data_IF_275074546161
#
_entry.id   IF_275074546161
#
_cell.length_a   1.000
_cell.length_b   1.000
_cell.length_c   1.000
_cell.angle_alpha   90.00
_cell.angle_beta   90.00
_cell.angle_gamma   90.00
#
_symmetry.space_group_name_H-M   'P 1'
#
loop_
_entity.id
_entity.type
_entity.pdbx_description
1 polymer ?
#
# COMPACT_ATOMS: atom_id res chain seq x y z
N UNK A 1 13.90 -5.40 -5.33
CA UNK A 1 12.48 -5.93 -6.45
C UNK A 1 12.14 -5.60 -7.61
N UNK A 2 11.93 -6.14 -8.82
CA UNK A 2 12.09 -5.61 -10.10
C UNK A 2 10.04 -6.00 -10.07
N UNK A 3 9.10 -5.06 -9.46
CA UNK A 3 7.17 -5.59 -9.91
C UNK A 3 7.45 -6.01 -11.37
N UNK A 4 7.35 -5.36 -12.25
CA UNK A 4 7.52 -5.37 -13.39
C UNK A 4 7.90 -6.85 -14.10
N UNK A 5 8.60 -7.56 -14.17
CA UNK A 5 8.93 -8.62 -14.24
C UNK A 5 8.52 -10.02 -13.57
N UNK A 6 7.44 -9.38 -12.16
CA UNK A 6 6.49 -10.00 -11.66
C UNK A 6 5.34 -10.01 -11.89
N UNK A 7 4.85 -9.08 -12.62
CA UNK A 7 3.42 -9.08 -13.08
C UNK A 7 3.62 -9.94 -14.74
N UNK A 8 4.83 -9.80 -15.38
CA UNK A 8 4.95 -10.01 -16.61
C UNK A 8 5.15 -11.80 -16.92
N UNK A 9 6.06 -12.24 -15.91
CA UNK A 9 6.93 -13.69 -15.42
C UNK A 9 5.44 -14.54 -15.36
N UNK A 10 4.22 -13.91 -14.69
CA UNK A 10 3.11 -14.56 -13.84
C UNK A 10 1.87 -14.69 -14.97
N UNK A 11 1.85 -13.88 -16.17
CA UNK A 11 0.61 -13.21 -16.81
C UNK A 11 -0.09 -12.41 -15.65
N UNK A 12 0.74 -11.79 -14.44
CA UNK A 12 0.28 -11.33 -13.68
C UNK A 12 -0.61 -12.41 -12.40
N UNK A 13 -0.45 -11.91 -11.16
CA UNK A 13 -1.45 -12.71 -10.40
C UNK A 13 -2.85 -12.60 -10.89
N UNK A 14 -3.22 -11.36 -11.53
CA UNK A 14 -4.44 -11.15 -12.01
C UNK A 14 -5.47 -11.46 -13.10
N UNK A 15 -6.79 -11.56 -13.04
CA UNK A 15 -7.33 -12.09 -14.37
C UNK A 15 -7.04 -11.17 -15.54
N UNK A 16 -6.64 -11.31 -17.24
CA UNK A 16 -6.43 -10.43 -18.19
C UNK A 16 -7.65 -9.10 -18.42
N UNK A 17 -8.22 -9.50 -17.45
CA UNK A 17 -9.83 -7.96 -17.49
C UNK A 17 -9.09 -7.05 -16.93
N UNK A 18 -8.02 -7.52 -16.16
CA UNK A 18 -7.50 -6.17 -15.15
C UNK A 18 -6.26 -5.45 -15.76
N UNK A 19 -6.56 -4.28 -15.74
CA UNK A 19 -5.17 -3.13 -16.50
C UNK A 19 -4.64 -3.07 -15.27
N UNK A 20 -3.29 -3.34 -14.92
CA UNK A 20 -2.07 -3.16 -14.21
C UNK A 20 -1.46 -2.37 -14.67
N UNK A 21 -1.22 -1.11 -13.67
CA UNK A 21 -0.52 -0.02 -13.37
C UNK A 21 0.90 0.19 -12.77
N UNK A 22 1.82 0.40 -13.23
CA UNK A 22 3.06 0.48 -12.44
C UNK A 22 3.33 1.69 -12.40
N UNK A 23 3.21 2.80 -11.44
CA UNK A 23 3.87 3.93 -11.42
C UNK A 23 4.92 4.21 -10.63
N UNK A 24 6.22 5.07 -11.98
CA UNK A 24 7.46 5.51 -10.66
C UNK A 24 7.49 6.02 -9.49
N UNK A 25 8.02 5.90 -8.41
CA UNK A 25 8.11 6.95 -7.72
C UNK A 25 8.60 7.98 -8.37
N UNK A 26 8.52 9.29 -7.76
CA UNK A 26 9.80 10.92 -8.10
C UNK A 26 10.84 10.18 -8.07
N UNK A 27 12.33 11.19 -8.27
CA UNK A 27 13.74 11.14 -7.57
C UNK A 27 13.68 12.42 -6.68
N UNK A 28 13.79 11.88 -5.82
CA UNK A 28 14.10 12.63 -4.71
C UNK A 28 15.45 11.84 -3.79
N UNK A 29 15.98 13.42 -2.73
CA UNK A 29 16.93 12.89 -1.68
C UNK A 29 16.49 11.99 -1.05
N UNK A 30 17.16 11.21 -0.25
CA UNK A 30 16.46 10.06 0.74
C UNK A 30 17.30 9.54 1.47
N UNK A 31 17.40 9.76 2.56
CA UNK A 31 18.16 9.50 4.03
C UNK A 31 18.26 7.71 3.92
N UNK A 32 17.78 7.28 3.59
CA UNK A 32 17.95 6.29 3.86
C UNK A 32 19.01 5.54 2.22
N UNK A 33 19.01 6.60 1.45
CA UNK A 33 20.58 6.10 0.89
C UNK A 33 21.34 7.33 0.46
N UNK A 34 21.79 7.76 2.07
CA UNK A 34 22.89 9.26 2.52
C UNK A 34 22.37 9.95 2.09
N UNK A 35 21.34 10.38 2.20
CA UNK A 35 20.87 11.93 0.86
C UNK A 35 21.15 11.87 -0.44
N UNK A 36 21.42 10.64 -1.34
CA UNK A 36 20.95 11.19 -2.52
C UNK A 36 19.90 10.70 -3.01
N UNK A 37 20.12 11.28 -4.36
CA UNK A 37 18.79 11.02 -4.97
C UNK A 37 18.46 9.77 -5.75
N UNK A 38 17.16 9.41 -5.24
CA UNK A 38 16.69 7.88 -5.40
C UNK A 38 15.16 7.64 -6.11
N UNK A 39 14.71 7.07 -6.82
CA UNK A 39 13.45 7.01 -6.68
C UNK A 39 12.71 6.66 -5.39
N UNK A 40 11.30 7.23 -4.96
CA UNK A 40 11.15 7.27 -3.39
C UNK A 40 9.64 8.13 -3.34
N UNK A 41 8.88 7.23 -3.04
CA UNK A 41 7.49 8.10 -2.75
C UNK A 41 7.41 9.39 -1.70
N UNK A 42 8.12 9.41 -0.66
CA UNK A 42 8.35 9.74 0.47
C UNK A 42 9.79 9.89 1.10
N UNK A 43 10.34 10.87 2.00
CA UNK A 43 11.83 10.72 2.68
C UNK A 43 11.45 9.47 3.91
N UNK A 44 12.42 8.72 4.41
CA UNK A 44 12.17 7.54 5.56
C UNK A 44 13.41 8.44 6.25
N UNK A 45 13.49 8.78 7.76
CA UNK A 45 15.10 9.07 8.08
C UNK A 45 14.92 7.64 8.60
N UNK A 46 16.55 7.81 9.31
CA UNK A 46 16.74 6.69 9.48
C UNK A 46 17.80 6.39 10.64
N UNK A 47 16.64 7.56 11.70
CA UNK A 47 16.97 7.91 12.98
C UNK A 47 17.43 6.29 14.02
N UNK A 48 16.27 4.87 13.90
CA UNK A 48 16.03 4.32 14.37
C UNK A 48 16.71 2.82 14.04
N UNK A 49 17.94 2.81 13.43
CA UNK A 49 18.54 1.43 13.11
C UNK A 49 18.29 0.91 12.21
N UNK A 50 17.10 1.45 11.24
CA UNK A 50 16.28 0.66 10.10
C UNK A 50 14.57 0.70 10.56
N UNK A 51 14.22 0.63 11.97
CA UNK A 51 13.02 0.70 12.17
C UNK A 51 12.41 1.93 11.61
N UNK A 52 11.18 1.55 11.32
CA UNK A 52 10.44 2.71 10.57
C UNK A 52 9.20 3.01 11.55
N UNK A 53 9.06 4.33 12.37
CA UNK A 53 8.13 5.14 13.29
C UNK A 53 7.68 6.18 12.18
N UNK A 54 6.38 6.57 12.95
CA UNK A 54 5.72 7.74 12.16
C UNK A 54 6.46 9.05 12.24
N UNK A 55 7.34 9.49 13.15
CA UNK A 55 8.03 10.20 13.22
C UNK A 55 9.74 10.71 12.15
N UNK A 56 9.85 9.55 11.30
CA UNK A 56 10.67 8.89 10.43
C UNK A 56 10.40 9.73 9.16
N UNK A 57 8.95 10.04 8.95
CA UNK A 57 8.29 9.99 7.76
C UNK A 57 8.18 11.71 7.17
N UNK A 58 8.32 11.57 6.22
CA UNK A 58 8.48 13.05 5.70
C UNK A 58 6.63 13.32 4.36
N UNK A 59 5.81 13.85 5.53
CA UNK A 59 4.45 13.92 5.12
C UNK A 59 4.33 14.74 4.19
N UNK A 60 5.07 16.36 3.91
CA UNK A 60 4.83 16.68 2.39
C UNK A 60 4.88 16.15 1.12
N UNK A 61 6.12 14.99 1.52
CA UNK A 61 6.07 14.50 0.01
C UNK A 61 5.14 13.35 0.17
N UNK A 62 5.22 12.55 1.40
CA UNK A 62 3.83 11.60 1.33
C UNK A 62 2.68 12.05 0.70
N UNK A 63 1.69 12.91 1.11
CA UNK A 63 0.77 14.21 0.47
C UNK A 63 1.27 14.38 -1.51
N UNK A 64 2.34 14.71 -1.61
CA UNK A 64 2.80 15.48 -2.72
C UNK A 64 2.47 13.93 -3.90
N UNK A 65 3.16 12.60 -3.47
CA UNK A 65 3.24 11.29 -3.59
C UNK A 65 1.70 10.83 -4.22
N UNK A 66 0.79 10.97 -2.50
CA UNK A 66 -0.55 10.60 -2.68
C UNK A 66 -1.43 11.55 -3.94
N UNK A 67 -1.25 13.01 -4.11
CA UNK A 67 -1.75 13.31 -5.31
C UNK A 67 -1.71 13.32 -6.45
N UNK A 68 -0.42 12.54 -6.86
CA UNK A 68 0.40 11.71 -7.70
C UNK A 68 -0.58 10.59 -8.58
N UNK A 69 -0.61 9.93 -7.38
CA UNK A 69 -1.85 8.79 -7.25
C UNK A 69 -3.01 8.95 -7.77
N UNK A 70 -3.73 9.52 -6.83
CA UNK A 70 -5.40 9.87 -6.66
C UNK A 70 -5.52 10.60 -8.46
N UNK A 71 -4.57 11.20 -8.79
CA UNK A 71 -4.73 11.77 -10.14
C UNK A 71 -4.79 10.45 -11.27
N UNK A 72 -4.19 9.67 -11.29
CA UNK A 72 -4.01 8.12 -12.04
C UNK A 72 -5.47 7.76 -11.82
N UNK A 73 -5.84 7.63 -10.09
CA UNK A 73 -7.17 7.03 -9.96
C UNK A 73 -7.97 7.53 -11.06
N UNK A 74 -8.37 9.26 -10.27
CA UNK A 74 -9.57 9.36 -11.21
C UNK A 74 -9.28 9.89 -13.46
N UNK A 75 -7.93 9.84 -13.46
CA UNK A 75 -8.21 9.36 -15.06
C UNK A 75 -8.73 7.60 -15.50
N UNK A 76 -7.87 6.98 -14.22
CA UNK A 76 -9.13 5.45 -14.94
C UNK A 76 -9.97 5.60 -14.68
N UNK A 77 -10.57 6.32 -13.66
CA UNK A 77 -12.40 6.41 -13.05
C UNK A 77 -13.05 6.66 -14.25
N UNK A 78 -12.34 7.71 -15.45
CA UNK A 78 -13.17 7.97 -16.48
C UNK A 78 -12.98 7.09 -16.97
N UNK A 79 -12.39 6.49 -17.28
CA UNK A 79 -13.04 4.96 -18.30
C UNK A 79 -13.58 3.69 -17.94
N UNK A 80 -14.01 3.95 -16.22
CA UNK A 80 -14.66 3.14 -16.00
C UNK A 80 -16.50 3.90 -15.61
N UNK A 81 -16.24 5.00 -16.13
CA UNK A 81 -17.58 5.61 -15.70
C UNK A 81 -17.72 6.55 -14.19
N UNK A 82 -17.04 6.94 -14.15
CA UNK A 82 -16.53 7.09 -12.21
C UNK A 82 -16.98 5.77 -11.55
N UNK A 83 -16.54 4.71 -11.93
CA UNK A 83 -17.00 3.66 -10.83
C UNK A 83 -15.68 3.04 -10.19
N UNK A 84 -15.51 4.33 -9.09
CA UNK A 84 -14.24 3.84 -8.41
C UNK A 84 -14.18 1.93 -7.72
N UNK A 85 -14.93 1.77 -7.04
CA UNK A 85 -14.90 0.39 -6.91
C UNK A 85 -14.69 -0.35 -7.89
N UNK A 86 -13.79 -0.33 -9.12
CA UNK A 86 -13.58 -1.18 -9.61
C UNK A 86 -11.77 -0.85 -9.57
N UNK A 87 -11.68 -0.35 -8.89
CA UNK A 87 -10.26 0.63 -8.75
C UNK A 87 -9.50 -0.35 -7.57
N UNK A 88 -8.54 -1.16 -7.71
CA UNK A 88 -7.76 -1.40 -6.93
C UNK A 88 -6.23 -0.66 -6.72
N UNK A 89 -5.69 0.12 -5.02
CA UNK A 89 -4.47 0.37 -4.87
C UNK A 89 -3.75 -0.74 -4.49
N UNK A 90 -2.85 -1.55 -4.27
CA UNK A 90 -1.49 -1.56 -4.05
C UNK A 90 -0.34 -1.72 -4.39
N UNK A 91 0.57 -1.54 -2.82
CA UNK A 91 2.29 -1.23 -2.91
C UNK A 91 2.86 -2.07 -1.27
N UNK A 92 3.82 -1.84 -1.64
CA UNK A 92 5.06 -2.70 -1.14
C UNK A 92 5.85 -2.13 0.06
N UNK A 93 5.98 -1.97 1.16
CA UNK A 93 6.73 -1.06 1.79
C UNK A 93 6.63 0.33 1.98
N UNK A 94 7.54 1.58 1.23
CA UNK A 94 6.46 2.92 1.41
C UNK A 94 5.21 2.67 0.44
N UNK A 95 4.80 2.10 -1.17
CA UNK A 95 4.03 2.02 -1.52
C UNK A 95 2.82 1.08 -0.66
N UNK A 96 2.91 0.70 -0.02
CA UNK A 96 2.25 -0.16 1.31
C UNK A 96 1.28 1.06 2.40
N UNK A 97 2.63 1.73 2.61
CA UNK A 97 1.84 2.88 3.28
C UNK A 97 1.48 3.99 2.78
N UNK A 98 1.82 4.49 1.66
CA UNK A 98 0.85 5.35 0.20
C UNK A 98 -0.13 4.57 0.10
N UNK A 99 -0.61 3.12 -0.10
CA UNK A 99 -1.48 2.64 -0.32
C UNK A 99 -2.75 3.17 0.33
N UNK A 100 -2.55 2.38 1.57
CA UNK A 100 -3.10 2.66 3.36
C UNK A 100 -3.88 4.01 3.34
N UNK A 101 -2.82 5.45 2.88
CA UNK A 101 -2.65 6.82 3.14
C UNK A 101 -4.14 7.22 2.26
N UNK A 102 -3.93 6.49 1.16
CA UNK A 102 -4.79 7.04 -0.23
C UNK A 102 -6.50 6.31 0.39
N UNK A 103 -6.12 5.18 0.26
CA UNK A 103 -7.36 4.17 0.55
C UNK A 103 -8.17 4.53 1.99
N UNK A 104 -7.55 5.52 2.63
CA UNK A 104 -7.91 5.67 4.15
C UNK A 104 -8.32 7.46 3.60
N UNK A 105 -7.88 8.31 3.28
CA UNK A 105 -8.02 9.25 3.12
C UNK A 105 -9.37 9.80 1.21
N UNK A 106 -8.91 9.03 0.40
CA UNK A 106 -9.73 9.55 -0.91
C UNK A 106 -11.56 9.49 -0.62
N UNK A 107 -11.81 10.68 -1.65
CA UNK A 107 -13.20 11.06 -1.41
C UNK A 107 -14.01 9.84 -1.79
N UNK A 108 -13.28 8.94 -2.60
CA UNK A 108 -14.49 8.04 -3.33
C UNK A 108 -13.91 6.49 -2.43
N UNK A 109 -14.91 5.67 -2.48
CA UNK A 109 -14.87 4.46 -1.99
C UNK A 109 -14.45 3.18 -3.35
N UNK A 110 -12.74 2.94 -2.71
CA UNK A 110 -12.25 2.18 -3.85
C UNK A 110 -12.51 0.76 -3.42
N UNK A 111 -12.53 -0.17 -4.26
CA UNK A 111 -12.65 -1.82 -4.69
C UNK A 111 -11.58 -2.02 -3.68
N UNK A 112 -10.37 -1.66 -3.21
CA UNK A 112 -10.32 -1.80 -2.14
C UNK A 112 -8.07 -1.90 -1.94
N UNK A 113 -7.58 -2.11 -0.85
CA UNK A 113 -6.20 -2.09 -1.15
C UNK A 113 -5.94 -2.82 -0.25
N UNK A 114 -3.98 -3.35 -0.76
CA UNK A 114 -3.49 -4.53 -0.69
C UNK A 114 -2.02 -4.14 -0.37
N UNK A 115 -1.63 -4.33 0.94
CA UNK A 115 -0.47 -3.51 1.19
C UNK A 115 0.72 -4.90 2.01
N UNK A 116 1.92 -5.14 1.23
CA UNK A 116 2.68 -5.51 1.78
C UNK A 116 3.84 -4.75 2.69
N UNK A 117 4.00 -5.39 4.03
CA UNK A 117 5.11 -4.51 4.44
C UNK A 117 4.71 -3.48 5.08
N UNK A 118 3.55 -2.71 5.33
CA UNK A 118 3.79 -1.66 5.59
C UNK A 118 2.26 -0.89 6.29
N UNK A 119 2.46 -0.01 6.69
CA UNK A 119 1.47 0.49 7.73
C UNK A 119 0.49 2.31 7.65
N UNK A 120 -0.79 2.34 7.92
CA UNK A 120 -1.39 3.39 7.96
C UNK A 120 -0.54 4.13 8.75
N UNK A 121 -0.95 5.64 8.89
CA UNK A 121 0.22 6.66 9.84
C UNK A 121 -1.07 7.17 10.14
N UNK A 122 -0.99 7.94 11.60
CA UNK A 122 -1.65 8.67 12.22
C UNK A 122 -2.38 10.38 11.70
N UNK A 123 -1.15 10.72 10.87
CA UNK A 123 -1.22 11.59 10.43
C UNK A 123 -2.44 11.67 8.86
N UNK A 124 -2.93 10.73 8.78
CA UNK A 124 -3.80 10.37 7.76
C UNK A 124 -4.84 11.12 8.24
N UNK A 125 -5.69 12.12 7.28
CA UNK A 125 -6.93 12.23 7.32
C UNK A 125 -7.87 11.72 6.61
N UNK A 126 -8.92 10.85 7.79
CA UNK A 126 -9.32 9.50 7.63
C UNK A 126 -11.01 10.14 6.90
N UNK A 127 -11.16 9.54 5.88
CA UNK A 127 -12.57 9.24 5.39
C UNK A 127 -13.59 8.32 6.39
N UNK A 128 -14.40 8.72 7.11
CA UNK A 128 -14.78 7.65 8.48
C UNK A 128 -15.87 6.60 7.44
N UNK A 129 -16.50 6.94 5.94
CA UNK A 129 -16.71 5.93 5.32
C UNK A 129 -15.50 5.35 4.56
N UNK A 130 -14.92 5.35 3.81
CA UNK A 130 -13.71 4.48 3.77
C UNK A 130 -13.23 3.17 4.95
N UNK A 131 -12.96 4.00 6.23
CA UNK A 131 -12.58 3.40 7.15
C UNK A 131 -13.10 2.25 7.89
N UNK A 132 -15.02 2.43 7.43
CA UNK A 132 -15.65 1.38 7.81
C UNK A 132 -15.58 0.54 6.40
N UNK A 133 -15.92 0.57 5.56
CA UNK A 133 -16.03 0.25 4.20
C UNK A 133 -15.47 -0.52 3.48
N UNK A 134 -13.94 0.33 3.19
CA UNK A 134 -12.71 -0.30 2.38
C UNK A 134 -12.30 -1.86 2.94
N UNK A 135 -12.50 -2.40 1.35
CA UNK A 135 -11.69 -3.70 1.50
C UNK A 135 -10.15 -3.93 1.42
N UNK A 136 -9.63 -3.96 2.73
CA UNK A 136 -8.30 -4.26 2.83
C UNK A 136 -7.67 -5.25 3.47
N UNK A 137 -6.72 -5.80 2.37
CA UNK A 137 -5.80 -6.75 2.63
C UNK A 137 -4.62 -6.04 3.04
N UNK A 138 -3.88 -6.45 4.34
CA UNK A 138 -2.40 -6.62 4.37
C UNK A 138 -2.02 -7.73 5.16
N UNK A 139 -0.46 -7.69 4.33
CA UNK A 139 0.32 -8.88 4.18
C UNK A 139 1.48 -8.43 5.13
N UNK A 140 1.85 -9.13 6.23
CA UNK A 140 2.76 -8.84 7.48
C UNK A 140 3.42 -10.31 7.34
N UNK A 141 5.24 -9.39 7.49
CA UNK A 141 6.28 -10.60 7.56
C UNK A 141 6.66 -10.70 9.03
N UNK A 142 6.40 -11.77 9.40
CA UNK A 142 7.38 -12.28 10.95
C UNK A 142 8.57 -11.73 11.43
N UNK A 143 9.73 -12.03 10.20
CA UNK A 143 10.97 -11.81 10.35
C UNK A 143 11.20 -10.20 9.33
N UNK A 144 10.32 -9.48 9.60
CA UNK A 144 10.37 -7.89 9.02
C UNK A 144 11.26 -7.12 9.82
N UNK A 145 12.69 -6.65 9.36
CA UNK A 145 13.28 -5.68 10.48
C UNK A 145 12.69 -4.36 10.14
N UNK A 146 12.30 -3.82 9.21
CA UNK A 146 11.68 -2.59 9.22
C UNK A 146 10.13 -2.24 10.08
N UNK A 147 9.28 -2.74 9.44
CA UNK A 147 8.08 -2.65 10.03
C UNK A 147 7.62 -4.28 10.69
N UNK A 148 8.02 -3.88 12.32
CA UNK A 148 8.19 -5.18 13.12
C UNK A 148 6.39 -5.63 12.95
N UNK A 149 6.05 -7.16 13.11
CA UNK A 149 4.75 -7.61 13.08
C UNK A 149 4.27 -7.00 14.08
N UNK A 150 4.11 -7.02 15.51
CA UNK A 150 3.16 -6.66 16.56
C UNK A 150 2.83 -5.11 16.36
N UNK A 151 4.08 -4.62 16.04
CA UNK A 151 4.24 -2.72 16.18
C UNK A 151 3.07 -2.90 15.08
N UNK A 152 3.14 -3.09 13.72
CA UNK A 152 2.07 -3.00 12.03
C UNK A 152 1.42 -3.43 12.72
N UNK A 153 0.67 -4.78 13.15
CA UNK A 153 -0.73 -4.99 13.62
C UNK A 153 -1.32 -4.22 14.43
N UNK A 154 -0.25 -3.63 15.31
CA UNK A 154 -1.19 -3.05 16.40
C UNK A 154 -1.67 -1.36 15.58
N UNK A 155 -0.66 -0.56 15.30
CA UNK A 155 -1.10 0.29 14.42
C UNK A 155 -2.17 0.06 13.23
N UNK A 156 -2.13 -0.55 11.94
CA UNK A 156 -3.35 -0.99 11.85
C UNK A 156 -4.54 -1.09 12.52
N UNK A 157 -4.82 -1.94 13.62
CA UNK A 157 -5.90 -1.83 14.37
C UNK A 157 -6.42 -0.29 14.94
N UNK A 158 -5.20 -0.18 15.39
CA UNK A 158 -5.46 1.67 16.09
C UNK A 158 -6.51 2.73 15.08
N UNK A 159 -5.52 2.78 13.94
CA UNK A 159 -5.85 3.43 12.67
C UNK A 159 -7.39 3.00 11.71
N UNK A 160 -7.73 1.59 11.58
CA UNK A 160 -8.15 1.34 10.60
C UNK A 160 -9.75 1.06 11.61
N UNK A 161 -9.31 0.63 12.85
CA UNK A 161 -10.22 0.53 13.54
C UNK A 161 -11.06 -1.10 13.67
N UNK A 162 -12.42 -0.75 13.78
CA UNK A 162 -13.81 -1.96 13.39
C UNK A 162 -13.64 -1.83 12.01
N UNK A 163 -13.33 -2.80 10.89
CA UNK A 163 -13.27 -2.49 9.81
C UNK A 163 -13.97 -4.39 9.77
N UNK A 164 -14.85 -4.49 8.92
CA UNK A 164 -15.48 -5.98 8.74
C UNK A 164 -14.85 -6.22 7.63
N UNK A 165 -14.30 -5.33 6.84
CA UNK A 165 -13.55 -6.23 5.28
C UNK A 165 -12.16 -6.33 5.49
N UNK A 166 -11.24 -5.70 7.09
CA UNK A 166 -9.80 -5.62 7.15
C UNK A 166 -9.37 -7.25 7.21
N UNK A 167 -8.61 -7.50 6.05
CA UNK A 167 -7.70 -8.98 6.27
C UNK A 167 -6.36 -9.03 6.34
N UNK A 168 -5.69 -8.94 7.52
CA UNK A 168 -4.66 -9.20 8.07
C UNK A 168 -4.20 -10.64 7.91
N UNK A 169 -3.29 -10.72 7.02
CA UNK A 169 -2.72 -12.08 6.69
C UNK A 169 -0.83 -12.06 7.75
N UNK A 170 -0.88 -13.12 8.45
CA UNK A 170 0.81 -12.94 8.85
C UNK A 170 1.53 -14.15 8.43
N UNK A 171 2.92 -14.02 7.80
CA UNK A 171 3.49 -14.59 7.26
C UNK A 171 5.35 -14.50 8.21
N UNK A 172 4.62 -15.59 9.19
CA UNK A 172 6.46 -15.53 10.24
C UNK A 172 7.68 -15.81 9.30
N UNK A 173 7.39 -16.84 8.57
CA UNK A 173 9.35 -16.90 7.93
C UNK A 173 9.44 -15.82 7.61
N UNK A 174 8.27 -14.84 6.92
CA UNK A 174 8.78 -14.13 5.50
C UNK A 174 9.50 -12.63 6.32
N UNK A 175 10.57 -12.32 5.36
CA UNK A 175 11.51 -11.00 5.76
C UNK A 175 10.56 -9.74 5.39
N UNK A 176 11.36 -8.79 4.62
CA UNK A 176 10.82 -7.25 4.27
C UNK A 176 10.93 -7.73 2.64
N UNK A 177 10.43 -8.56 2.14
CA UNK A 177 10.00 -8.67 0.85
C UNK A 177 8.25 -9.02 0.43
N UNK A 178 8.06 -9.40 -1.13
CA UNK A 178 6.80 -9.87 -0.91
C UNK A 178 6.91 -11.37 -2.06
N UNK A 179 6.24 -12.11 -1.25
CA UNK A 179 6.26 -13.90 -1.82
C UNK A 179 5.13 -14.43 -2.42
N UNK A 180 5.64 -14.81 -2.98
CA UNK A 180 4.25 -15.64 -4.43
C UNK A 180 2.61 -16.29 -3.36
N UNK A 181 3.26 -16.29 -2.10
CA UNK A 181 1.97 -16.91 -1.35
C UNK A 181 1.59 -15.94 -1.41
N UNK A 182 2.05 -14.48 -0.99
CA UNK A 182 0.83 -13.36 -0.14
C UNK A 182 0.92 -12.93 -1.55
N UNK A 183 1.27 -12.72 -3.16
CA UNK A 183 0.48 -12.70 -4.33
C UNK A 183 -0.51 -13.64 -4.25
N UNK A 184 -0.82 -14.45 -3.88
CA UNK A 184 -1.63 -16.09 -4.39
C UNK A 184 -2.96 -15.16 -3.48
N UNK A 185 -2.54 -14.72 -2.11
CA UNK A 185 -3.33 -14.42 -0.90
C UNK A 185 -4.44 -13.30 -1.64
N UNK A 186 -3.21 -12.02 -2.20
CA UNK A 186 -4.00 -10.86 -2.68
C UNK A 186 -5.23 -11.17 -4.04
N UNK A 187 -4.51 -11.89 -4.98
CA UNK A 187 -5.30 -12.48 -6.02
C UNK A 187 -6.81 -13.11 -5.56
N UNK A 188 -6.51 -13.89 -4.43
CA UNK A 188 -7.90 -14.55 -4.35
C UNK A 188 -8.80 -13.56 -2.87
N UNK A 189 -8.16 -12.83 -2.78
CA UNK A 189 -8.79 -11.17 -1.82
C UNK A 189 -9.44 -10.47 -2.80
N UNK A 190 -8.84 -10.10 -3.90
CA UNK A 190 -9.69 -9.23 -4.74
C UNK A 190 -10.54 -9.92 -5.42
N UNK A 191 -10.14 -11.75 -6.02
CA UNK A 191 -11.08 -12.77 -6.80
C UNK A 191 -13.00 -12.02 -6.15
N UNK A 192 -12.50 -12.35 -4.38
CA UNK A 192 -13.95 -12.67 -3.70
C UNK A 192 -14.58 -11.35 -3.99
N UNK A 193 -13.85 -9.90 -4.17
CA UNK A 193 -14.89 -9.07 -3.99
C UNK A 193 -15.26 -8.38 -5.26
N UNK A 194 -14.54 -8.75 -6.23
CA UNK A 194 -15.45 -8.73 -7.81
C UNK A 194 -16.40 -9.91 -8.43
N UNK A 195 -16.56 -11.02 -7.55
CA UNK A 195 -17.74 -11.88 -7.97
C UNK A 195 -18.54 -11.90 -6.90
#
# INVERSE_FOLDING_TARGET
>A
MNFVDRFDKYNGPLPDSFKIILPCAPVQNADFNKGKPTTSWFNISTKYGGVIYEDCIDYKQLEASSNIIKNIIHEEAKLLKKDYSKIFVSGFSQGACLSFHIGLSFEHLLGGIACFCGVPFSYTTINENNRKNLNIFTALGGKDGFFQLDFSKSQIQNIVGKNSNLLIKEYLNNDHQVYDDELKDMKNFILNIIN
#
